data_IF_008642518333
#
_entry.id   IF_008642518333
#
_cell.length_a   1.000
_cell.length_b   1.000
_cell.length_c   1.000
_cell.angle_alpha   90.00
_cell.angle_beta   90.00
_cell.angle_gamma   90.00
#
_symmetry.space_group_name_H-M   'P 1'
#
loop_
_entity.id
_entity.type
_entity.pdbx_description
1 polymer ?
#
# COMPACT_ATOMS: atom_id res chain seq x y z
N UNK A 1 -6.00 -14.55 13.06
CA UNK A 1 -6.74 -13.65 11.70
C UNK A 1 -5.75 -12.60 11.90
N UNK A 2 -4.97 -12.05 10.20
CA UNK A 2 -4.18 -11.58 9.71
C UNK A 2 -4.97 -9.76 9.73
N UNK A 3 -4.05 -8.74 9.42
CA UNK A 3 -4.93 -7.17 8.25
C UNK A 3 -4.27 -7.94 7.04
N UNK A 4 -5.44 -7.28 6.51
CA UNK A 4 -5.63 -6.83 4.88
C UNK A 4 -5.01 -5.66 4.58
N UNK A 5 -3.95 -5.81 3.32
CA UNK A 5 -3.41 -4.37 2.93
C UNK A 5 -4.05 -3.67 1.62
N UNK A 6 -4.91 -3.04 1.52
CA UNK A 6 -5.46 -2.33 0.16
C UNK A 6 -4.80 -1.30 -0.28
N UNK A 7 -4.58 -0.66 -1.69
CA UNK A 7 -4.33 0.24 -2.28
C UNK A 7 -5.97 0.48 -2.97
N UNK A 8 -5.95 1.81 -2.41
CA UNK A 8 -7.44 2.68 -3.02
C UNK A 8 -7.24 4.33 -3.32
N UNK A 9 -7.41 4.68 -4.52
CA UNK A 9 -7.69 6.34 -4.33
C UNK A 9 -8.25 7.13 -3.27
N UNK A 10 -7.66 7.96 -2.94
CA UNK A 10 -8.16 9.11 -1.88
C UNK A 10 -9.30 9.97 -2.31
N UNK A 11 -10.04 9.45 -1.82
CA UNK A 11 -11.56 10.43 -1.57
C UNK A 11 -12.52 10.66 -0.02
N UNK A 12 -13.48 11.54 -0.36
CA UNK A 12 -14.03 12.21 0.62
C UNK A 12 -14.47 10.58 1.81
N UNK A 13 -14.53 9.50 1.36
CA UNK A 13 -14.98 8.51 2.09
C UNK A 13 -13.62 7.37 2.65
N UNK A 14 -12.55 7.88 2.57
CA UNK A 14 -11.24 7.33 2.72
C UNK A 14 -11.25 6.89 4.27
N UNK A 15 -11.21 5.42 4.30
CA UNK A 15 -10.91 5.10 6.00
C UNK A 15 -9.50 4.35 5.49
N UNK A 16 -8.65 4.92 6.42
CA UNK A 16 -7.08 4.34 6.41
C UNK A 16 -7.40 2.50 7.06
N UNK A 17 -8.51 2.42 7.84
CA UNK A 17 -8.77 1.15 8.67
C UNK A 17 -10.42 0.85 8.72
N UNK A 18 -10.74 0.29 8.42
CA UNK A 18 -12.28 -1.06 8.33
C UNK A 18 -11.72 -2.42 9.47
N UNK A 19 -12.42 -2.38 10.69
CA UNK A 19 -12.36 -3.43 11.28
C UNK A 19 -13.44 -4.54 10.93
N UNK A 20 -14.29 -3.78 10.22
CA UNK A 20 -15.35 -5.40 9.35
C UNK A 20 -14.36 -6.18 8.71
N UNK A 21 -13.72 -5.65 7.58
CA UNK A 21 -13.22 -6.36 7.04
C UNK A 21 -11.58 -6.78 7.56
N UNK A 22 -11.18 -6.03 8.50
CA UNK A 22 -9.74 -6.13 8.77
C UNK A 22 -8.83 -5.30 7.76
N UNK A 23 -9.42 -4.55 7.41
CA UNK A 23 -8.51 -3.64 6.07
C UNK A 23 -7.77 -2.82 6.48
N UNK A 24 -6.57 -1.96 6.10
CA UNK A 24 -5.62 -1.28 6.12
C UNK A 24 -5.69 -0.34 4.74
N UNK A 25 -6.39 0.34 4.64
CA UNK A 25 -6.56 1.05 3.11
C UNK A 25 -4.82 2.49 2.92
N UNK A 26 -4.61 1.64 1.67
CA UNK A 26 -3.57 2.93 1.88
C UNK A 26 -3.65 3.74 0.42
N UNK A 27 -3.09 5.22 0.25
CA UNK A 27 -2.91 5.83 -1.12
C UNK A 27 -2.90 5.14 -2.12
N UNK A 28 -3.18 4.80 -3.24
CA UNK A 28 -2.72 4.52 -4.19
C UNK A 28 -1.46 5.17 -4.80
N UNK A 29 -1.70 6.65 -4.89
CA UNK A 29 -0.10 7.01 -5.32
C UNK A 29 0.80 7.03 -3.95
N UNK A 30 0.71 6.64 -3.10
CA UNK A 30 1.53 6.63 -1.58
C UNK A 30 2.81 5.46 -2.34
N UNK A 31 4.18 6.31 -2.43
CA UNK A 31 5.41 5.75 -2.65
C UNK A 31 5.74 4.54 -1.87
N UNK A 32 6.33 3.42 -2.71
CA UNK A 32 6.36 1.79 -1.92
C UNK A 32 6.87 2.13 -0.54
N UNK A 33 8.05 3.09 -0.36
CA UNK A 33 8.92 3.01 0.43
C UNK A 33 8.13 3.58 1.95
N UNK A 34 6.83 4.30 1.81
CA UNK A 34 6.62 4.81 2.75
C UNK A 34 5.56 3.95 3.14
N UNK A 35 5.38 3.41 2.40
CA UNK A 35 3.68 2.32 2.63
C UNK A 35 4.01 1.62 3.99
N UNK A 36 4.78 0.71 4.29
CA UNK A 36 4.93 0.22 5.50
C UNK A 36 5.12 1.25 7.02
N UNK A 37 5.25 2.47 6.37
CA UNK A 37 5.92 3.68 7.74
C UNK A 37 4.32 3.78 7.79
N UNK A 38 2.90 3.97 6.98
CA UNK A 38 1.68 3.92 7.19
C UNK A 38 1.20 3.19 7.95
N UNK A 39 1.49 1.57 7.18
CA UNK A 39 1.34 0.24 7.56
C UNK A 39 1.48 0.53 9.61
N UNK A 40 2.20 0.93 9.63
CA UNK A 40 2.99 0.96 10.99
C UNK A 40 2.34 2.11 11.92
N UNK A 41 1.95 3.16 11.30
CA UNK A 41 1.59 4.30 12.07
C UNK A 41 -0.12 3.96 12.52
N UNK A 42 -0.89 3.07 11.51
CA UNK A 42 -2.16 2.81 11.61
C UNK A 42 -2.36 1.34 12.73
N UNK A 43 -1.35 0.70 12.49
CA UNK A 43 -1.55 -0.58 13.36
C UNK A 43 -1.11 0.43 14.78
N UNK A 44 -0.13 1.11 15.22
CA UNK A 44 0.38 1.79 16.54
C UNK A 44 -1.03 2.51 16.97
N UNK A 45 -1.88 3.60 16.06
CA UNK A 45 -3.12 3.79 16.74
C UNK A 45 -4.44 3.33 17.19
N UNK A 46 -3.93 2.01 16.31
CA UNK A 46 -4.67 0.84 16.74
C UNK A 46 -4.44 -0.25 18.78
N UNK A 47 -3.54 0.65 18.73
CA UNK A 47 -2.34 0.11 20.22
C UNK A 47 -2.15 -1.14 19.80
N UNK A 48 -1.10 -1.66 18.70
CA UNK A 48 -0.24 -3.12 18.18
C UNK A 48 1.05 -2.30 18.01
N UNK A 49 1.84 -2.60 19.07
CA UNK A 49 3.33 -2.15 19.08
C UNK A 49 3.69 -2.74 17.68
N UNK A 50 4.75 -1.49 17.45
CA UNK A 50 5.38 -2.01 16.18
C UNK A 50 7.24 -2.26 15.78
N UNK A 51 7.40 -3.11 15.60
CA UNK A 51 8.94 -2.92 15.34
C UNK A 51 9.90 -2.14 14.46
N UNK A 52 10.36 -1.18 14.74
CA UNK A 52 11.27 -0.83 13.43
C UNK A 52 11.62 -1.07 12.58
N UNK A 53 11.84 -2.35 12.16
CA UNK A 53 11.44 -3.36 11.08
C UNK A 53 10.43 -4.00 10.88
N UNK A 54 9.67 -3.63 9.53
CA UNK A 54 8.34 -4.90 9.02
C UNK A 54 7.26 -4.42 9.94
N UNK A 55 6.11 -5.15 9.78
CA UNK A 55 5.24 -4.84 10.40
C UNK A 55 4.26 -6.06 10.90
N UNK A 56 4.02 -5.56 12.26
CA UNK A 56 3.22 -6.93 12.49
C UNK A 56 1.93 -6.67 13.04
N UNK A 57 0.85 -8.14 12.65
CA UNK A 57 -0.66 -8.03 13.22
C UNK A 57 -0.47 -8.04 14.80
N UNK A 58 -1.80 -7.99 15.05
CA UNK A 58 -2.31 -8.59 16.73
C UNK A 58 -1.85 -9.81 17.40
N UNK A 59 -1.67 -10.49 15.97
CA UNK A 59 -1.15 -12.07 16.17
C UNK A 59 0.10 -12.21 15.92
N UNK A 60 0.73 -11.43 15.95
CA UNK A 60 2.88 -11.87 15.80
C UNK A 60 2.61 -11.70 14.60
N UNK A 61 1.67 -11.82 13.56
CA UNK A 61 2.24 -12.87 12.14
C UNK A 61 2.97 -11.38 11.67
N UNK A 62 4.00 -11.33 10.38
CA UNK A 62 4.04 -10.38 9.85
C UNK A 62 3.17 -9.72 8.69
N UNK A 63 2.95 -8.13 8.62
CA UNK A 63 1.93 -8.32 7.73
C UNK A 63 2.33 -7.94 5.94
N UNK A 64 2.16 -8.84 4.95
CA UNK A 64 2.29 -8.49 3.47
C UNK A 64 2.05 -7.05 3.09
N UNK A 65 3.05 -6.56 2.51
CA UNK A 65 2.59 -5.42 1.94
C UNK A 65 2.47 -5.58 0.54
N UNK A 66 1.11 -5.26 -0.74
CA UNK A 66 0.87 -5.15 -2.18
C UNK A 66 2.14 -5.27 -2.63
N UNK A 67 2.91 -5.64 -3.65
CA UNK A 67 3.71 -5.51 -4.77
C UNK A 67 2.82 -4.51 -5.52
N UNK A 68 3.84 -3.83 -6.00
CA UNK A 68 3.46 -2.60 -7.19
C UNK A 68 3.70 -3.42 -7.81
N UNK A 69 3.08 -3.65 -9.18
CA UNK A 69 3.30 -4.24 -10.48
C UNK A 69 4.22 -3.66 -11.30
N UNK A 70 5.71 -3.76 -11.38
CA UNK A 70 6.01 -2.79 -11.87
C UNK A 70 5.78 -2.23 -13.36
N UNK A 71 5.08 -0.97 -13.45
CA UNK A 71 4.48 -1.05 -14.20
C UNK A 71 5.45 -1.27 -15.51
N UNK A 72 5.35 -1.96 -16.70
CA UNK A 72 6.17 -2.57 -17.79
C UNK A 72 6.02 -0.76 -18.79
N UNK A 73 7.49 -0.26 -18.46
CA UNK A 73 7.41 0.46 -19.47
C UNK A 73 6.73 0.23 -21.16
N UNK A 74 5.63 0.18 -21.58
CA UNK A 74 5.65 1.03 -22.67
C UNK A 74 6.24 1.90 -23.13
N UNK A 75 7.39 2.30 -23.36
CA UNK A 75 7.91 3.37 -24.35
C UNK A 75 7.95 3.18 -25.89
N UNK A 76 6.34 3.05 -26.14
CA UNK A 76 6.02 3.33 -27.36
C UNK A 76 6.38 5.04 -27.61
N UNK A 77 7.76 4.80 -28.32
CA UNK A 77 8.39 5.73 -28.83
C UNK A 77 7.79 6.10 -30.51
N UNK A 78 6.86 6.88 -30.53
CA UNK A 78 6.73 7.25 -31.54
C UNK A 78 7.23 8.05 -32.45
N UNK A 79 7.77 7.08 -33.42
CA UNK A 79 9.07 7.11 -34.32
C UNK A 79 8.15 8.00 -35.79
N UNK A 80 8.29 9.18 -35.81
CA UNK A 80 7.48 9.39 -37.14
C UNK A 80 8.41 9.34 -37.95
N UNK A 81 8.74 8.56 -38.93
CA UNK A 81 9.29 8.70 -40.40
C UNK A 81 9.12 8.88 -41.23
N UNK A 82 9.41 10.35 -41.16
CA UNK A 82 9.03 10.65 -43.03
C UNK A 82 9.79 10.83 -43.84
N UNK A 83 9.61 9.58 -44.76
CA UNK A 83 9.80 9.71 -46.29
C UNK A 83 9.24 9.68 -46.87
N UNK A 84 9.40 11.08 -47.48
CA UNK A 84 9.55 10.71 -49.40
C UNK A 84 9.75 12.09 -49.15
#
# INVERSE_FOLDING_TARGET
>A
MCVTIALSPITDSYRPWDYRTRTITLPDTLPAEHRLRVVRAVLAELAVPQTESGARCWCGAAVELPRIPQRTRRTTGMVISHGA
#
